data_IF_267876303732
#
_entry.id   IF_267876303732
#
_cell.length_a   1.000
_cell.length_b   1.000
_cell.length_c   1.000
_cell.angle_alpha   90.00
_cell.angle_beta   90.00
_cell.angle_gamma   90.00
#
_symmetry.space_group_name_H-M   'P 1'
#
loop_
_entity.id
_entity.type
_entity.pdbx_description
1 polymer ?
#
# COMPACT_ATOMS: atom_id res chain seq x y z
N UNK A 1 1.33 -33.93 -17.58
CA UNK A 1 1.41 -32.76 -17.43
C UNK A 1 2.93 -31.75 -17.50
N UNK A 2 2.35 -30.95 -18.88
CA UNK A 2 3.29 -30.55 -19.76
C UNK A 2 3.70 -29.13 -19.19
N UNK A 3 4.46 -28.94 -18.22
CA UNK A 3 5.10 -27.54 -18.21
C UNK A 3 5.15 -26.83 -19.52
N UNK A 4 4.72 -24.95 -19.59
CA UNK A 4 5.13 -24.01 -20.35
C UNK A 4 6.24 -24.23 -21.20
N UNK A 5 6.15 -25.38 -22.39
CA UNK A 5 6.72 -25.09 -23.70
C UNK A 5 7.64 -23.95 -24.25
N UNK A 6 7.50 -22.66 -23.27
CA UNK A 6 8.38 -21.25 -23.31
C UNK A 6 9.00 -21.39 -22.07
N UNK A 7 10.51 -20.69 -22.19
CA UNK A 7 11.04 -20.34 -20.87
C UNK A 7 10.43 -18.84 -20.65
N UNK A 8 10.06 -19.12 -19.09
CA UNK A 8 9.85 -17.31 -18.77
C UNK A 8 11.28 -17.04 -18.20
N UNK A 9 11.55 -15.83 -19.28
CA UNK A 9 12.68 -15.26 -19.15
C UNK A 9 12.26 -13.79 -18.12
N UNK A 10 12.15 -13.79 -16.56
CA UNK A 10 11.81 -12.39 -15.77
C UNK A 10 13.12 -11.41 -16.21
N UNK A 11 13.01 -10.76 -16.70
CA UNK A 11 14.37 -9.52 -16.93
C UNK A 11 14.40 -8.15 -15.85
N UNK A 12 13.20 -8.37 -15.03
CA UNK A 12 12.70 -7.56 -13.96
C UNK A 12 13.05 -7.87 -12.25
N UNK A 13 12.99 -6.83 -11.56
CA UNK A 13 13.71 -7.12 -10.42
C UNK A 13 12.04 -7.86 -9.69
N UNK A 14 11.25 -7.29 -9.86
CA UNK A 14 10.04 -7.72 -9.08
C UNK A 14 8.79 -7.94 -10.12
N UNK A 15 7.84 -8.88 -9.75
CA UNK A 15 7.14 -9.23 -10.56
C UNK A 15 5.98 -9.18 -9.62
N UNK A 16 4.68 -8.50 -9.61
CA UNK A 16 3.85 -8.49 -8.55
C UNK A 16 2.16 -8.70 -9.36
N UNK A 17 2.22 -9.85 -9.06
CA UNK A 17 0.70 -10.42 -8.93
C UNK A 17 -0.84 -10.03 -8.36
N UNK A 18 -1.26 -9.74 -8.99
CA UNK A 18 -2.96 -9.12 -8.08
C UNK A 18 -4.03 -9.69 -8.47
N UNK A 19 -4.91 -9.91 -7.49
CA UNK A 19 -6.65 -10.35 -8.15
C UNK A 19 -7.17 -9.23 -7.25
N UNK A 20 -8.00 -7.71 -7.52
CA UNK A 20 -8.40 -7.29 -7.05
C UNK A 20 -10.30 -7.36 -7.23
N UNK A 21 -10.84 -7.13 -6.28
CA UNK A 21 -12.50 -7.24 -6.24
C UNK A 21 -12.96 -6.47 -5.21
N UNK A 22 -14.02 -5.87 -5.99
CA UNK A 22 -15.23 -5.15 -5.02
C UNK A 22 -16.49 -6.00 -4.36
N UNK A 23 -16.01 -5.65 -3.01
CA UNK A 23 -17.09 -6.64 -1.70
C UNK A 23 -19.13 -6.19 -2.34
N UNK A 24 -19.09 -7.33 -2.64
CA UNK A 24 -20.49 -7.21 -3.13
C UNK A 24 -21.20 -7.93 -1.86
N UNK A 25 -21.15 -9.23 -1.24
CA UNK A 25 -21.71 -10.09 -0.40
C UNK A 25 -21.10 -10.63 0.38
N UNK A 26 -21.46 -11.67 1.19
CA UNK A 26 -21.27 -12.28 2.09
C UNK A 26 -20.13 -13.39 1.32
N UNK A 27 -20.01 -13.68 0.34
CA UNK A 27 -19.03 -14.87 -0.48
C UNK A 27 -18.45 -14.60 -1.44
N UNK A 28 -17.38 -14.86 -1.66
CA UNK A 28 -15.93 -14.32 -2.55
C UNK A 28 -16.65 -14.47 -3.95
N UNK A 29 -17.96 -15.34 -4.47
CA UNK A 29 -18.53 -15.70 -6.00
C UNK A 29 -18.81 -14.18 -5.79
N UNK A 30 -19.88 -13.92 -5.07
CA UNK A 30 -20.52 -12.17 -4.92
C UNK A 30 -19.78 -11.58 -5.65
N UNK A 31 -18.33 -11.29 -5.26
CA UNK A 31 -17.48 -10.31 -5.56
C UNK A 31 -17.43 -9.59 -6.59
N UNK A 32 -17.54 -8.67 -6.90
CA UNK A 32 -16.93 -8.54 -8.88
C UNK A 32 -15.60 -8.16 -8.76
N UNK A 33 -14.82 -8.99 -9.76
CA UNK A 33 -13.22 -9.17 -10.28
C UNK A 33 -13.20 -7.77 -11.02
N UNK A 34 -12.30 -6.85 -10.20
CA UNK A 34 -12.09 -5.77 -10.62
C UNK A 34 -10.52 -5.36 -11.25
N UNK A 35 -9.81 -6.17 -11.39
CA UNK A 35 -8.72 -6.18 -12.32
C UNK A 35 -7.65 -8.08 -11.74
N UNK A 36 -7.21 -8.59 -12.78
CA UNK A 36 -6.76 -9.57 -12.22
C UNK A 36 -5.70 -9.70 -13.54
N UNK A 37 -4.49 -9.82 -12.76
CA UNK A 37 -3.41 -9.86 -13.83
C UNK A 37 -1.84 -9.75 -12.88
N UNK A 38 -0.59 -9.55 -13.73
CA UNK A 38 0.57 -9.17 -13.25
C UNK A 38 0.89 -7.84 -13.65
N UNK A 39 1.67 -7.15 -12.83
CA UNK A 39 3.02 -6.31 -13.50
C UNK A 39 3.87 -6.33 -13.08
N UNK A 40 5.34 -6.10 -14.40
CA UNK A 40 6.53 -6.27 -13.88
C UNK A 40 7.55 -5.14 -13.47
N UNK A 41 7.93 -4.99 -12.35
CA UNK A 41 8.59 -3.96 -12.14
C UNK A 41 10.19 -4.11 -11.82
N UNK A 42 10.87 -3.22 -12.75
CA UNK A 42 12.02 -3.14 -12.64
C UNK A 42 12.83 -1.44 -12.55
N UNK A 43 14.13 -1.80 -12.26
CA UNK A 43 14.51 -0.45 -12.10
C UNK A 43 14.80 0.15 -13.91
N UNK A 44 14.65 -0.12 -14.93
CA UNK A 44 14.47 0.44 -16.07
C UNK A 44 13.10 1.20 -16.47
N UNK A 45 12.73 0.54 -15.84
CA UNK A 45 10.70 0.89 -15.90
C UNK A 45 10.42 1.75 -15.14
N UNK A 46 11.18 1.70 -13.61
CA UNK A 46 10.55 2.63 -12.45
C UNK A 46 12.09 3.29 -11.48
N UNK A 47 12.78 4.10 -12.53
CA UNK A 47 13.66 4.60 -11.67
C UNK A 47 13.67 5.14 -10.20
N UNK A 48 14.17 4.71 -9.76
CA UNK A 48 14.37 5.06 -8.09
C UNK A 48 13.82 6.39 -7.19
N UNK A 49 12.23 6.32 -7.73
CA UNK A 49 11.60 7.16 -7.64
C UNK A 49 10.42 7.35 -7.56
N UNK A 50 9.17 8.20 -7.40
CA UNK A 50 7.75 7.99 -6.91
C UNK A 50 7.17 7.51 -8.63
N UNK A 51 6.75 6.31 -9.05
CA UNK A 51 6.23 6.39 -10.41
C UNK A 51 4.59 5.86 -9.92
N UNK A 52 3.98 7.12 -10.66
CA UNK A 52 2.38 6.86 -10.78
C UNK A 52 2.26 6.34 -12.27
N UNK A 53 1.22 4.96 -12.03
CA UNK A 53 0.76 4.14 -12.78
C UNK A 53 -0.66 3.92 -13.04
N UNK A 54 -1.35 3.23 -14.01
CA UNK A 54 -2.80 2.78 -14.03
C UNK A 54 -2.51 1.62 -14.59
N UNK A 55 -3.27 0.56 -13.35
CA UNK A 55 -3.56 -0.55 -14.14
C UNK A 55 -5.31 -0.60 -14.51
N UNK A 56 -5.52 -0.94 -15.11
CA UNK A 56 -7.02 -1.22 -16.71
C UNK A 56 -7.39 -2.90 -15.76
N UNK A 57 -8.25 -2.76 -15.51
CA UNK A 57 -9.02 -4.19 -15.41
C UNK A 57 -10.66 -4.25 -16.31
N UNK A 58 -11.22 -5.21 -16.71
CA UNK A 58 -12.03 -5.54 -16.88
C UNK A 58 -13.83 -4.69 -16.81
N UNK A 59 -13.49 -4.72 -15.24
CA UNK A 59 -14.68 -3.56 -14.63
C UNK A 59 -14.25 -2.54 -14.07
N UNK A 60 -12.81 -1.86 -14.44
CA UNK A 60 -12.36 -0.59 -14.29
C UNK A 60 -10.80 -0.63 -13.97
N UNK A 61 -10.10 0.61 -12.98
CA UNK A 61 -8.90 0.88 -13.18
C UNK A 61 -8.55 1.60 -12.03
N UNK A 62 -7.68 1.29 -11.74
CA UNK A 62 -7.04 1.84 -10.05
C UNK A 62 -5.43 2.70 -10.68
N UNK A 63 -5.52 3.25 -10.01
CA UNK A 63 -4.48 4.02 -9.73
C UNK A 63 -3.38 3.99 -9.15
N UNK A 64 -2.78 3.36 -9.12
CA UNK A 64 -0.77 3.36 -8.59
C UNK A 64 -0.20 4.03 -8.54
N UNK A 65 0.60 4.66 -6.77
CA UNK A 65 1.70 5.13 -6.63
C UNK A 65 2.71 4.14 -6.29
N UNK A 66 3.92 4.33 -7.10
CA UNK A 66 5.07 2.70 -6.24
C UNK A 66 6.29 3.41 -6.44
N UNK A 67 7.11 2.83 -6.07
CA UNK A 67 8.96 2.78 -5.91
C UNK A 67 9.26 1.92 -5.71
N UNK A 68 10.77 1.85 -6.10
CA UNK A 68 11.63 0.91 -5.90
C UNK A 68 12.46 0.82 -4.98
N UNK A 69 12.52 0.24 -3.91
CA UNK A 69 13.47 0.64 -2.40
C UNK A 69 14.83 -0.18 -2.50
N UNK A 70 16.14 -0.21 -2.61
CA UNK A 70 17.21 -1.20 -2.33
C UNK A 70 17.28 -1.26 -0.68
N UNK A 71 17.51 -2.47 -0.62
CA UNK A 71 18.04 -3.47 1.01
C UNK A 71 16.68 -1.95 2.00
N UNK A 72 16.08 -3.02 1.59
CA UNK A 72 14.41 -2.14 2.45
C UNK A 72 13.94 -3.45 3.21
N UNK A 73 13.62 -3.08 4.35
CA UNK A 73 12.86 -4.19 5.59
C UNK A 73 11.62 -3.79 5.33
N UNK A 74 10.19 -4.85 5.72
CA UNK A 74 9.26 -4.74 5.70
C UNK A 74 9.03 -4.00 7.30
N UNK A 75 8.19 -3.53 7.65
CA UNK A 75 7.86 -2.75 9.25
C UNK A 75 6.23 -2.52 9.17
N UNK A 76 6.18 -3.64 10.28
CA UNK A 76 4.38 -3.87 10.24
C UNK A 76 4.54 -2.97 11.66
N UNK A 77 3.52 -1.61 11.28
CA UNK A 77 3.20 -0.54 12.38
C UNK A 77 1.51 -1.04 13.09
N UNK A 78 1.50 -1.23 14.31
CA UNK A 78 0.27 -1.64 15.18
C UNK A 78 0.31 -0.18 15.66
N UNK A 79 -1.26 0.29 15.79
CA UNK A 79 -2.02 1.51 16.96
C UNK A 79 -2.96 0.74 17.34
N UNK A 80 -2.77 0.88 18.85
CA UNK A 80 -4.17 0.17 19.98
C UNK A 80 -4.55 2.15 19.99
N UNK A 81 -5.52 2.32 20.33
CA UNK A 81 -6.17 3.70 20.98
C UNK A 81 -6.66 3.11 22.43
N UNK A 82 -6.37 3.02 23.62
CA UNK A 82 -6.48 2.69 24.63
C UNK A 82 -7.75 3.62 24.96
N UNK A 83 -8.09 4.66 24.84
CA UNK A 83 -9.18 5.74 25.66
C UNK A 83 -9.73 6.45 24.42
N UNK A 84 -10.76 6.87 24.66
CA UNK A 84 -11.41 7.91 23.82
C UNK A 84 -12.39 8.71 24.45
N UNK A 85 -12.24 9.80 24.99
CA UNK A 85 -13.29 10.87 25.73
C UNK A 85 -14.37 11.15 24.80
N UNK A 86 -13.50 11.70 23.59
CA UNK A 86 -14.81 12.62 22.76
C UNK A 86 -14.16 12.28 21.04
N UNK A 87 -15.08 11.35 20.53
CA UNK A 87 -14.47 11.30 19.13
C UNK A 87 -13.72 12.10 18.36
N UNK A 88 -12.27 11.75 17.53
CA UNK A 88 -11.57 13.16 17.15
C UNK A 88 -11.40 12.48 15.65
N UNK A 89 -10.53 13.47 14.72
CA UNK A 89 -9.76 12.89 13.16
C UNK A 89 -9.03 12.10 13.78
N UNK A 90 -8.07 11.61 13.21
CA UNK A 90 -6.57 10.70 13.35
C UNK A 90 -6.46 10.56 12.30
N UNK A 91 -5.14 10.99 11.73
CA UNK A 91 -3.68 10.91 10.72
C UNK A 91 -2.82 10.07 10.71
N UNK A 92 -2.58 8.76 10.31
CA UNK A 92 -1.08 8.56 10.62
C UNK A 92 -0.64 8.54 9.04
N UNK A 93 0.21 9.19 8.68
CA UNK A 93 1.50 9.06 7.22
C UNK A 93 2.28 8.73 8.14
N UNK A 94 3.73 7.52 6.85
CA UNK A 94 4.73 7.48 7.02
C UNK A 94 5.25 8.26 6.16
N UNK A 95 6.68 8.29 6.54
CA UNK A 95 7.62 9.52 4.83
C UNK A 95 8.40 7.99 4.29
N UNK A 96 8.28 7.95 3.14
CA UNK A 96 9.59 7.24 2.44
C UNK A 96 10.34 7.73 1.75
N UNK A 97 11.93 7.56 2.19
CA UNK A 97 12.94 8.39 1.36
C UNK A 97 13.49 7.17 -0.01
N UNK A 98 13.94 8.18 -0.97
CA UNK A 98 13.68 7.85 -2.32
C UNK A 98 14.30 8.62 -3.23
N UNK A 99 15.90 7.86 -3.10
CA UNK A 99 17.06 9.05 -3.72
C UNK A 99 17.15 10.80 -3.40
N UNK A 100 16.81 10.66 -2.36
CA UNK A 100 16.87 12.58 -1.81
C UNK A 100 15.77 12.99 -2.35
N UNK A 101 14.27 12.24 -2.52
CA UNK A 101 12.70 12.64 -2.27
C UNK A 101 12.47 12.18 -0.57
N UNK A 102 11.21 12.72 -0.52
CA UNK A 102 10.75 12.49 0.92
C UNK A 102 9.01 12.77 1.02
N UNK A 103 8.31 11.58 0.92
CA UNK A 103 7.08 11.77 0.14
C UNK A 103 6.33 10.76 1.22
N UNK A 104 5.41 12.06 1.70
CA UNK A 104 4.02 11.61 2.35
C UNK A 104 3.70 10.44 2.18
N UNK A 105 3.28 9.30 1.99
CA UNK A 105 1.87 7.96 2.61
C UNK A 105 1.15 8.70 3.35
N UNK A 106 0.28 8.46 3.10
CA UNK A 106 -1.24 8.44 4.26
C UNK A 106 -1.43 7.09 4.28
N UNK A 107 -1.03 6.66 5.54
CA UNK A 107 -1.38 4.76 6.09
C UNK A 107 -2.70 4.47 6.32
N UNK A 108 -3.25 5.77 7.29
CA UNK A 108 -4.76 5.93 7.62
C UNK A 108 -5.06 7.14 7.96
N UNK A 109 -6.51 7.74 7.29
CA UNK A 109 -7.19 8.87 8.05
C UNK A 109 -8.74 8.46 8.35
N UNK A 110 -9.24 8.69 9.54
CA UNK A 110 -10.45 8.38 9.60
C UNK A 110 -10.78 9.03 11.14
N UNK A 111 -12.03 8.93 11.76
CA UNK A 111 -12.63 9.29 12.94
C UNK A 111 -12.80 8.30 14.08
N UNK A 112 -12.29 8.43 14.83
CA UNK A 112 -11.84 7.44 15.77
C UNK A 112 -12.97 8.07 17.50
N UNK A 113 -14.17 6.96 17.49
CA UNK A 113 -15.36 7.21 17.76
C UNK A 113 -14.91 6.55 19.65
N UNK A 114 -14.24 5.07 19.86
CA UNK A 114 -14.11 4.69 20.80
C UNK A 114 -13.05 3.63 21.17
N UNK A 115 -12.28 3.01 21.58
CA UNK A 115 -10.91 2.35 21.71
C UNK A 115 -10.73 0.84 20.76
N UNK A 116 -9.67 1.37 20.18
CA UNK A 116 -9.94 0.59 18.72
C UNK A 116 -8.20 -0.13 18.91
N UNK A 117 -8.18 -1.15 18.66
CA UNK A 117 -6.62 -1.66 17.28
C UNK A 117 -6.91 -1.18 16.20
N UNK A 118 -6.23 0.14 15.64
CA UNK A 118 -6.17 0.30 13.92
C UNK A 118 -5.59 -1.57 13.48
N UNK A 119 -5.69 -1.64 12.03
CA UNK A 119 -5.67 -2.52 11.32
C UNK A 119 -4.02 -2.54 11.41
N UNK A 120 -3.51 -3.19 11.01
CA UNK A 120 -2.06 -3.49 10.66
C UNK A 120 -1.50 -3.24 9.53
N UNK A 121 -0.82 -1.66 9.43
CA UNK A 121 -0.35 -1.39 9.06
C UNK A 121 1.52 -1.68 8.10
N UNK A 122 1.78 -1.72 6.81
CA UNK A 122 2.65 -2.39 6.60
C UNK A 122 3.64 -1.29 5.56
N UNK A 123 4.58 -0.81 6.08
CA UNK A 123 5.79 -0.13 5.11
C UNK A 123 6.94 -0.22 4.73
N UNK A 124 7.75 -0.07 3.68
CA UNK A 124 9.38 -0.33 3.49
C UNK A 124 9.67 0.89 3.82
N UNK A 125 10.54 0.65 4.81
CA UNK A 125 12.11 0.93 5.20
C UNK A 125 13.15 0.51 5.30
N UNK A 126 14.44 1.51 4.36
CA UNK A 126 15.42 1.61 4.23
C UNK A 126 16.36 1.15 5.50
N UNK A 127 17.24 -0.04 5.34
CA UNK A 127 18.13 -0.44 6.45
C UNK A 127 18.91 0.89 6.44
N UNK A 128 19.04 0.65 7.58
CA UNK A 128 20.33 1.66 8.26
C UNK A 128 19.56 3.70 8.11
N UNK A 129 18.37 3.53 8.26
CA UNK A 129 17.46 4.80 8.12
C UNK A 129 16.31 4.78 9.10
N UNK A 130 16.14 5.88 9.43
CA UNK A 130 14.94 6.22 9.90
C UNK A 130 13.56 5.93 9.30
N UNK A 131 12.58 5.32 10.07
CA UNK A 131 11.45 5.38 10.18
C UNK A 131 10.85 6.38 10.75
N UNK A 132 10.22 7.53 9.11
CA UNK A 132 9.84 8.92 9.92
C UNK A 132 7.63 8.15 9.59
N UNK A 133 7.39 8.99 11.14
CA UNK A 133 5.77 8.46 11.47
C UNK A 133 5.37 10.12 11.87
N UNK A 134 4.25 10.25 11.03
CA UNK A 134 3.67 11.75 11.55
C UNK A 134 1.94 11.32 11.91
N UNK A 135 1.71 11.19 12.96
CA UNK A 135 0.45 11.47 14.07
C UNK A 135 -0.07 12.97 13.75
N UNK A 136 -1.43 13.07 13.55
CA UNK A 136 -2.54 14.21 13.45
C UNK A 136 -3.33 13.85 13.79
N UNK A 137 -3.64 14.40 15.03
CA UNK A 137 -5.21 14.37 15.54
C UNK A 137 -5.69 15.65 15.77
N UNK A 138 -6.95 15.74 15.24
CA UNK A 138 -7.57 16.86 14.76
C UNK A 138 -9.50 16.99 15.74
N UNK A 139 -9.31 17.85 15.96
CA UNK A 139 -10.80 17.85 16.90
C UNK A 139 -11.39 18.08 16.09
N UNK A 140 -13.23 17.52 16.56
CA UNK A 140 -14.17 17.30 15.71
C UNK A 140 -14.81 18.51 15.08
N UNK A 141 -14.90 19.38 13.83
CA UNK A 141 -15.32 20.07 13.31
C UNK A 141 -16.93 19.09 13.02
N UNK A 142 -17.89 19.72 14.53
CA UNK A 142 -19.23 19.91 13.77
C UNK A 142 -19.76 20.71 12.91
#
# INVERSE_FOLDING_TARGET
MIGPKRGISMRTCVLLEFDMRIKKGEQEDDDLQLIDGASEFSELIAPCSLVRGRIKGECGAIDITYALIYDAVEATIEIDISKVQNGFSFSLSSFVFTYGLHEEIQLFHGIIRESCGLRRLVVAVKMDTWMHLKFKIGKRRL
#
